data_IF_821139530445
#
_entry.id   IF_821139530445
#
_cell.length_a   1.000
_cell.length_b   1.000
_cell.length_c   1.000
_cell.angle_alpha   90.00
_cell.angle_beta   90.00
_cell.angle_gamma   90.00
#
_symmetry.space_group_name_H-M   'P 1'
#
loop_
_entity.id
_entity.type
_entity.pdbx_description
1 polymer ?
#
# COMPACT_ATOMS: atom_id res chain seq x y z
N UNK A 1 -10.41 15.39 35.11
CA UNK A 1 -9.85 16.61 34.66
C UNK A 1 -8.66 16.34 33.36
N UNK A 2 -8.99 17.04 32.46
CA UNK A 2 -7.99 16.66 31.54
C UNK A 2 -7.17 16.77 31.02
N UNK A 3 -6.65 14.91 30.41
CA UNK A 3 -6.29 14.75 29.59
C UNK A 3 -6.41 15.35 28.21
N UNK A 4 -6.86 16.30 27.49
CA UNK A 4 -7.41 16.71 26.34
C UNK A 4 -5.94 17.31 26.09
N UNK A 5 -5.14 17.91 26.77
CA UNK A 5 -3.75 18.48 26.17
C UNK A 5 -2.61 18.20 26.09
N UNK A 6 -2.63 16.53 26.05
CA UNK A 6 -1.20 15.64 26.10
C UNK A 6 -0.87 15.23 24.82
N UNK A 7 0.61 15.26 24.45
CA UNK A 7 0.74 15.28 23.33
C UNK A 7 1.74 13.82 23.58
N UNK A 8 1.65 12.07 22.72
CA UNK A 8 3.02 11.24 23.00
C UNK A 8 3.53 11.62 21.84
N UNK A 9 4.94 11.35 22.12
CA UNK A 9 5.39 11.74 20.96
C UNK A 9 6.58 10.40 20.60
N UNK A 10 6.91 9.84 19.59
CA UNK A 10 7.86 8.67 19.23
C UNK A 10 8.98 9.25 18.35
N UNK A 11 9.72 8.00 18.02
CA UNK A 11 10.89 8.40 17.16
C UNK A 11 12.19 9.75 17.33
N UNK A 12 11.51 10.48 18.62
CA UNK A 12 12.24 11.54 18.45
C UNK A 12 13.99 11.38 18.03
N UNK A 13 14.30 12.23 17.37
CA UNK A 13 16.09 12.09 17.73
C UNK A 13 16.75 12.93 18.89
N UNK A 14 16.08 12.97 19.74
CA UNK A 14 16.69 14.24 20.78
C UNK A 14 16.48 12.80 22.35
N UNK A 15 17.68 12.88 22.84
CA UNK A 15 18.21 11.98 23.91
C UNK A 15 17.74 12.77 25.55
N UNK A 16 18.08 14.18 25.37
CA UNK A 16 18.31 14.87 26.68
C UNK A 16 17.28 16.08 26.19
N UNK A 17 17.12 16.60 27.81
CA UNK A 17 15.58 17.37 27.93
C UNK A 17 16.44 18.96 26.89
N UNK A 18 17.60 19.22 26.68
CA UNK A 18 17.92 20.41 26.05
C UNK A 18 17.75 20.32 24.50
N UNK A 19 18.11 19.07 23.99
CA UNK A 19 18.09 18.72 22.64
C UNK A 19 16.40 18.48 22.47
N UNK A 20 15.46 18.45 23.07
CA UNK A 20 14.27 18.51 22.93
C UNK A 20 13.63 19.71 23.01
N UNK A 21 14.12 20.84 23.74
CA UNK A 21 13.70 21.92 24.05
C UNK A 21 13.55 22.45 22.62
N UNK A 22 15.02 22.38 22.02
CA UNK A 22 15.43 23.58 20.60
C UNK A 22 14.89 22.33 19.85
N UNK A 23 14.47 21.22 19.80
CA UNK A 23 13.83 20.44 18.81
C UNK A 23 12.17 20.79 18.44
N UNK A 24 11.52 21.07 19.79
CA UNK A 24 10.46 21.62 20.05
C UNK A 24 10.28 22.85 19.43
N UNK A 25 10.92 23.44 19.44
CA UNK A 25 11.05 25.20 19.20
C UNK A 25 11.27 25.12 17.65
N UNK A 26 12.06 24.00 16.70
CA UNK A 26 12.31 23.88 15.25
C UNK A 26 11.49 23.48 15.13
N UNK A 27 10.55 22.60 15.15
CA UNK A 27 9.87 21.19 14.31
C UNK A 27 8.50 21.90 14.60
N UNK A 28 8.20 22.65 15.60
CA UNK A 28 6.62 22.94 16.36
C UNK A 28 6.61 24.59 16.48
N UNK A 29 7.32 25.18 16.68
CA UNK A 29 7.35 26.85 16.60
C UNK A 29 6.43 27.35 17.90
N UNK A 30 7.07 26.31 18.85
CA UNK A 30 6.56 26.44 20.40
C UNK A 30 7.91 26.81 21.53
N UNK A 31 7.41 28.00 22.05
CA UNK A 31 8.53 27.82 23.27
C UNK A 31 8.37 27.07 24.39
N UNK A 32 9.44 26.48 25.27
CA UNK A 32 9.03 25.92 26.23
C UNK A 32 8.23 26.24 27.15
N UNK A 33 8.08 27.72 27.59
CA UNK A 33 7.54 28.18 29.04
C UNK A 33 5.53 27.95 28.16
N UNK A 34 5.27 27.28 27.43
CA UNK A 34 3.72 27.06 26.60
C UNK A 34 3.49 25.56 27.48
N UNK A 35 4.99 25.06 27.84
CA UNK A 35 4.71 22.93 28.38
C UNK A 35 4.49 23.41 29.47
N UNK A 36 3.35 23.04 30.11
CA UNK A 36 3.37 22.69 31.73
C UNK A 36 3.82 21.65 32.29
N UNK A 37 4.19 20.48 31.37
CA UNK A 37 4.74 19.41 31.84
C UNK A 37 5.15 18.23 30.79
N UNK A 38 6.27 17.61 30.65
CA UNK A 38 7.07 16.86 30.16
C UNK A 38 7.82 15.62 30.45
N UNK A 39 8.02 14.53 29.57
CA UNK A 39 8.84 13.79 30.37
C UNK A 39 9.43 12.37 29.52
N UNK A 40 10.29 11.84 29.71
CA UNK A 40 10.78 10.68 28.53
C UNK A 40 9.96 9.41 29.68
N UNK A 41 9.72 8.51 28.32
CA UNK A 41 9.25 7.06 28.76
C UNK A 41 9.85 6.04 27.37
N UNK A 42 10.31 4.61 28.15
CA UNK A 42 10.70 3.86 27.21
C UNK A 42 9.30 2.93 26.97
N UNK A 43 9.23 2.30 25.65
CA UNK A 43 8.25 1.29 25.33
C UNK A 43 9.20 0.07 24.78
N UNK A 44 8.98 -1.05 25.02
CA UNK A 44 9.26 -2.08 24.72
C UNK A 44 8.49 -2.94 23.50
N UNK A 45 8.98 -2.49 22.51
CA UNK A 45 8.40 -3.35 21.25
C UNK A 45 9.20 -4.27 20.49
N UNK A 46 8.86 -5.54 19.90
CA UNK A 46 9.64 -6.62 19.74
C UNK A 46 11.13 -6.40 19.98
N UNK A 47 11.60 -6.54 21.56
CA UNK A 47 12.33 -6.58 22.14
C UNK A 47 13.81 -5.76 21.78
N UNK A 48 13.11 -4.45 21.31
CA UNK A 48 13.79 -3.16 21.00
C UNK A 48 12.79 -2.22 22.41
N UNK A 49 14.00 -1.66 22.85
CA UNK A 49 13.37 -0.78 23.34
C UNK A 49 13.37 0.69 22.92
N UNK A 50 12.03 1.48 22.59
CA UNK A 50 12.37 2.63 22.02
C UNK A 50 12.25 3.80 23.18
N UNK A 51 12.91 4.95 22.74
CA UNK A 51 12.58 5.92 23.93
C UNK A 51 11.52 7.02 23.47
N UNK A 52 11.00 7.57 23.62
CA UNK A 52 9.71 8.13 23.44
C UNK A 52 9.14 9.38 24.87
N UNK A 53 8.56 10.67 24.40
CA UNK A 53 8.43 11.87 24.94
C UNK A 53 7.12 11.74 25.40
N UNK A 54 6.65 12.47 26.11
CA UNK A 54 4.99 13.42 26.37
C UNK A 54 5.57 14.41 26.82
N UNK A 55 4.31 15.64 26.05
CA UNK A 55 4.28 16.84 26.31
C UNK A 55 3.00 17.30 26.55
N UNK A 56 2.68 18.13 28.26
CA UNK A 56 1.44 18.67 28.05
C UNK A 56 1.60 20.28 28.22
N UNK A 57 0.31 20.67 27.35
CA UNK A 57 0.55 21.77 27.02
C UNK A 57 -0.36 23.08 28.39
N UNK A 58 -0.15 24.32 28.38
CA UNK A 58 -0.72 25.22 28.77
C UNK A 58 -2.06 25.79 28.27
N UNK A 59 -1.96 25.83 26.92
CA UNK A 59 -2.96 26.52 25.92
C UNK A 59 -3.33 25.43 25.17
N UNK A 60 -4.92 25.05 24.53
CA UNK A 60 -5.60 24.49 23.52
C UNK A 60 -4.89 25.08 22.31
N UNK A 61 -4.62 26.25 21.66
CA UNK A 61 -4.21 26.90 20.89
C UNK A 61 -2.76 26.24 20.22
N UNK A 62 -2.22 26.43 21.46
CA UNK A 62 -0.70 26.25 21.23
C UNK A 62 -0.30 24.88 21.27
N UNK A 63 -1.13 23.90 21.65
CA UNK A 63 -1.40 22.14 21.72
C UNK A 63 -1.85 21.94 20.05
N UNK A 64 -2.66 22.50 19.63
CA UNK A 64 -3.68 22.38 18.02
C UNK A 64 -2.06 22.81 16.96
N UNK A 65 -1.61 24.20 17.45
CA UNK A 65 -0.82 24.90 16.25
C UNK A 65 0.75 23.83 16.34
N UNK A 66 1.22 23.28 17.50
CA UNK A 66 2.12 22.29 17.52
C UNK A 66 1.51 21.06 16.79
N UNK A 67 0.46 20.77 17.55
CA UNK A 67 0.36 19.26 16.56
C UNK A 67 0.06 19.43 15.28
N UNK A 68 -0.72 20.36 14.68
CA UNK A 68 -0.74 20.68 13.17
C UNK A 68 0.75 20.84 12.22
N UNK A 69 2.07 21.09 13.06
CA UNK A 69 3.65 21.39 12.37
C UNK A 69 3.90 19.99 12.56
N UNK A 70 3.59 19.30 13.83
CA UNK A 70 4.36 18.26 13.52
C UNK A 70 4.53 17.05 13.06
N UNK A 71 5.28 16.46 12.28
CA UNK A 71 5.31 14.97 11.55
C UNK A 71 4.37 14.29 12.32
N UNK A 72 3.63 13.28 11.52
CA UNK A 72 2.82 12.19 12.35
C UNK A 72 3.34 11.36 12.48
N UNK A 73 4.65 10.84 12.12
CA UNK A 73 5.49 9.75 12.57
C UNK A 73 6.15 9.88 14.19
N UNK A 74 5.88 11.03 14.19
CA UNK A 74 6.19 11.71 15.67
C UNK A 74 5.09 11.39 16.83
N UNK A 75 4.03 11.07 16.23
CA UNK A 75 3.06 11.12 16.98
C UNK A 75 2.47 9.88 17.23
N UNK A 76 2.35 9.57 19.00
CA UNK A 76 1.74 7.72 18.84
C UNK A 76 0.50 8.14 18.82
N UNK A 77 0.16 6.82 18.01
CA UNK A 77 -1.14 6.80 17.65
C UNK A 77 -1.90 6.27 18.40
N UNK A 78 -1.57 5.50 19.80
CA UNK A 78 -2.31 5.36 20.41
C UNK A 78 -2.37 5.72 22.25
N UNK A 79 -3.53 6.59 22.22
CA UNK A 79 -4.14 7.47 23.47
C UNK A 79 -3.88 8.79 23.40
N UNK A 80 -4.01 9.30 22.22
CA UNK A 80 -4.58 10.80 22.17
C UNK A 80 -6.07 10.52 22.03
N UNK A 81 -7.25 10.69 23.24
CA UNK A 81 -8.57 11.05 23.49
C UNK A 81 -8.49 12.60 22.99
N UNK A 82 -8.88 12.87 21.58
CA UNK A 82 -9.80 13.80 20.78
C UNK A 82 -9.17 14.38 19.27
N UNK A 83 -10.47 14.65 18.35
CA UNK A 83 -9.96 15.50 17.52
C UNK A 83 -9.55 14.37 16.28
N UNK A 84 -9.47 13.30 16.16
CA UNK A 84 -8.59 12.62 15.02
C UNK A 84 -9.24 12.03 13.64
N UNK A 85 -10.11 12.92 12.98
CA UNK A 85 -10.83 12.43 11.89
C UNK A 85 -10.81 14.15 10.81
N UNK A 86 -11.25 14.92 10.99
CA UNK A 86 -11.45 16.29 10.15
C UNK A 86 -10.43 17.13 9.97
N UNK A 87 -9.26 17.21 10.43
CA UNK A 87 -8.23 18.40 9.89
C UNK A 87 -7.05 17.85 9.22
N UNK A 88 -6.97 16.29 9.66
CA UNK A 88 -6.03 15.31 8.91
C UNK A 88 -6.02 15.14 7.58
N UNK A 89 -7.59 14.79 7.33
CA UNK A 89 -8.13 14.46 5.63
C UNK A 89 -7.92 16.35 4.90
N UNK A 90 -7.77 17.57 5.58
CA UNK A 90 -7.73 18.84 4.53
C UNK A 90 -6.17 19.38 4.82
N UNK A 91 -5.09 18.62 5.48
CA UNK A 91 -3.98 18.88 5.67
C UNK A 91 -3.67 17.81 4.75
N UNK A 92 -3.84 16.67 4.19
CA UNK A 92 -3.54 15.38 3.58
C UNK A 92 -3.71 15.66 2.42
N UNK A 93 -4.91 16.86 1.72
CA UNK A 93 -5.01 16.91 0.28
C UNK A 93 -3.77 17.05 -0.67
N UNK A 94 -3.58 16.36 -1.64
CA UNK A 94 -2.65 16.91 -2.46
C UNK A 94 -1.48 16.86 -2.08
N UNK A 95 -0.69 16.11 -1.17
CA UNK A 95 0.23 15.80 -0.21
C UNK A 95 0.54 14.47 -0.33
N UNK A 96 -0.22 13.26 -0.56
CA UNK A 96 -0.14 12.11 -0.66
C UNK A 96 -0.13 11.55 -2.42
N UNK A 97 1.14 10.78 -2.43
CA UNK A 97 1.23 10.71 -3.56
C UNK A 97 1.59 9.07 -3.71
N UNK A 98 0.65 8.21 -4.70
CA UNK A 98 0.88 6.72 -4.41
C UNK A 98 1.99 6.65 -6.02
N UNK A 99 2.86 5.99 -5.82
CA UNK A 99 4.19 6.19 -6.97
C UNK A 99 3.89 4.32 -7.06
N UNK A 100 3.85 3.93 -8.12
CA UNK A 100 4.73 2.82 -8.80
C UNK A 100 5.91 2.58 -9.19
N UNK A 101 6.88 2.08 -8.84
CA UNK A 101 8.24 1.76 -9.37
C UNK A 101 8.28 0.32 -9.47
N UNK A 102 9.50 0.05 -10.74
CA UNK A 102 10.47 -1.09 -10.95
C UNK A 102 10.60 -1.82 -9.45
N UNK A 103 10.81 -2.83 -9.01
CA UNK A 103 10.84 -3.86 -7.71
C UNK A 103 12.53 -3.09 -7.17
N UNK A 104 13.37 -2.92 -7.92
CA UNK A 104 15.04 -3.13 -7.61
C UNK A 104 15.13 -1.52 -6.80
N UNK A 105 13.48 -0.57 -6.68
CA UNK A 105 13.66 0.97 -5.85
C UNK A 105 13.14 0.43 -4.64
N UNK A 106 13.69 1.12 -3.61
CA UNK A 106 13.46 0.66 -2.77
C UNK A 106 12.87 2.06 -1.90
N UNK A 107 12.51 2.08 -0.44
CA UNK A 107 12.14 3.51 0.29
C UNK A 107 13.36 4.41 0.42
N UNK A 108 14.75 3.61 0.37
CA UNK A 108 15.68 4.49 0.79
C UNK A 108 16.17 5.21 -0.72
N UNK A 109 15.73 4.32 -1.99
CA UNK A 109 16.05 5.56 -2.92
C UNK A 109 15.28 6.46 -3.45
N UNK A 110 13.93 6.30 -3.06
CA UNK A 110 12.78 7.46 -3.15
C UNK A 110 13.10 8.44 -2.26
N UNK A 111 13.07 8.52 -1.12
CA UNK A 111 14.33 9.38 0.22
C UNK A 111 15.49 10.54 -0.64
N UNK A 112 15.99 9.28 -1.15
CA UNK A 112 17.70 10.24 -1.35
C UNK A 112 17.32 10.80 -3.01
N UNK A 113 16.79 10.28 -3.55
CA UNK A 113 16.26 10.99 -4.71
C UNK A 113 15.33 12.66 -5.16
N UNK A 114 14.29 12.60 -3.83
CA UNK A 114 13.83 13.86 -3.88
C UNK A 114 14.30 14.75 -2.54
N UNK A 115 15.19 14.47 -1.51
CA UNK A 115 15.57 14.46 -0.78
C UNK A 115 14.57 14.77 1.16
N UNK A 116 15.51 14.75 1.81
CA UNK A 116 14.44 14.50 3.05
C UNK A 116 13.50 15.39 3.52
N UNK A 117 13.91 16.84 2.83
CA UNK A 117 13.57 18.22 2.56
C UNK A 117 12.02 17.70 2.43
N UNK A 118 11.76 17.04 1.33
CA UNK A 118 10.63 16.93 0.12
C UNK A 118 9.65 15.75 0.70
N UNK A 119 10.18 14.66 1.26
CA UNK A 119 9.05 13.38 1.89
C UNK A 119 9.01 13.62 3.38
N UNK A 120 7.65 13.33 3.51
CA UNK A 120 7.48 13.72 4.94
C UNK A 120 7.11 11.95 5.52
N UNK A 121 6.91 11.10 4.28
CA UNK A 121 6.40 9.68 4.81
C UNK A 121 6.78 9.07 3.49
N UNK A 122 7.37 8.22 3.76
CA UNK A 122 7.39 6.89 2.15
C UNK A 122 7.00 5.51 3.10
N UNK A 123 6.23 4.88 2.33
CA UNK A 123 5.41 3.88 2.96
C UNK A 123 4.85 2.06 1.68
N UNK A 124 5.97 1.91 1.64
CA UNK A 124 5.58 0.47 0.87
C UNK A 124 4.27 0.08 0.89
N UNK A 125 3.35 -0.04 0.24
CA UNK A 125 1.82 -0.46 0.23
C UNK A 125 2.33 -2.23 -0.11
N UNK A 126 2.88 -2.57 -0.82
CA UNK A 126 2.90 -4.16 -1.40
C UNK A 126 4.08 -5.09 -0.42
N UNK A 127 4.30 -4.28 0.64
CA UNK A 127 5.60 -4.97 1.32
C UNK A 127 5.21 -6.93 1.67
N UNK A 128 3.74 -7.13 1.91
CA UNK A 128 3.38 -8.18 2.00
C UNK A 128 3.06 -9.16 0.89
N UNK A 129 3.42 -8.50 -0.59
CA UNK A 129 3.15 -9.08 -1.76
C UNK A 129 4.67 -10.48 -1.81
N UNK A 130 5.66 -10.17 -0.61
CA UNK A 130 6.71 -11.27 -0.94
C UNK A 130 6.35 -12.83 -1.36
N UNK A 131 5.16 -12.81 -1.24
CA UNK A 131 4.66 -14.41 -1.41
C UNK A 131 3.61 -14.61 -2.68
N UNK A 132 3.48 -13.26 -3.40
CA UNK A 132 2.75 -14.03 -4.59
C UNK A 132 3.83 -13.53 -6.05
N UNK A 133 5.38 -14.29 -5.75
CA UNK A 133 6.16 -14.79 -6.61
C UNK A 133 4.81 -15.83 -7.25
N UNK A 134 4.49 -15.81 -8.44
CA UNK A 134 4.11 -17.12 -8.87
C UNK A 134 5.35 -17.28 -9.26
N UNK A 135 5.42 -18.77 -8.39
CA UNK A 135 6.64 -19.47 -8.68
C UNK A 135 6.49 -20.19 -9.75
N UNK A 136 7.44 -20.33 -10.86
CA UNK A 136 7.44 -20.95 -11.92
C UNK A 136 7.84 -22.24 -11.78
N UNK A 137 6.63 -23.41 -11.79
CA UNK A 137 6.80 -24.47 -11.49
C UNK A 137 5.81 -25.16 -12.73
N UNK A 138 5.89 -26.58 -12.66
CA UNK A 138 5.71 -27.57 -13.33
C UNK A 138 4.88 -28.68 -12.62
N UNK A 139 3.73 -28.73 -12.70
CA UNK A 139 3.30 -30.15 -12.13
C UNK A 139 3.06 -31.11 -12.93
N UNK A 140 3.99 -32.62 -12.48
CA UNK A 140 3.50 -33.64 -12.86
C UNK A 140 2.42 -34.04 -12.13
N UNK A 141 1.04 -34.91 -12.93
CA UNK A 141 0.35 -35.73 -12.12
C UNK A 141 0.01 -37.56 -12.58
N UNK A 142 -0.04 -38.16 -12.21
CA UNK A 142 -0.54 -39.52 -12.26
C UNK A 142 1.00 -40.01 -13.08
N UNK A 143 1.78 -39.83 -12.27
CA UNK A 143 3.47 -40.80 -11.83
C UNK A 143 3.59 -41.88 -11.31
N UNK A 144 3.72 -42.85 -12.52
CA UNK A 144 4.58 -44.34 -10.96
C UNK A 144 4.77 -44.08 -9.77
N UNK A 145 4.42 -45.03 -8.87
CA UNK A 145 4.88 -44.97 -7.56
C UNK A 145 6.53 -44.72 -7.06
N UNK A 146 7.24 -45.80 -8.15
CA UNK A 146 8.44 -45.90 -7.66
C UNK A 146 8.95 -44.21 -8.44
N UNK A 147 8.20 -43.39 -8.82
CA UNK A 147 9.28 -42.23 -9.23
C UNK A 147 9.60 -41.30 -8.10
N UNK A 148 10.40 -40.96 -7.88
CA UNK A 148 10.85 -40.42 -6.44
C UNK A 148 11.77 -39.01 -7.43
N UNK A 149 12.55 -38.10 -6.47
CA UNK A 149 13.22 -37.08 -7.02
C UNK A 149 14.35 -36.87 -7.62
N UNK A 150 15.04 -38.00 -7.43
CA UNK A 150 16.13 -38.81 -7.92
C UNK A 150 16.15 -38.72 -9.79
N UNK A 151 14.77 -39.54 -9.86
CA UNK A 151 14.60 -39.85 -11.22
C UNK A 151 14.23 -38.70 -12.08
N UNK A 152 13.91 -37.63 -11.52
CA UNK A 152 13.10 -36.41 -12.01
C UNK A 152 14.09 -35.38 -12.50
N UNK A 153 15.20 -35.63 -11.41
CA UNK A 153 16.80 -34.85 -11.62
C UNK A 153 17.27 -35.37 -12.98
N UNK A 154 17.34 -36.97 -12.80
CA UNK A 154 18.29 -37.49 -14.16
C UNK A 154 17.38 -37.47 -15.41
N UNK A 155 16.15 -37.25 -15.26
CA UNK A 155 15.61 -37.31 -16.62
C UNK A 155 15.85 -35.54 -17.38
N UNK A 156 15.42 -34.37 -15.97
CA UNK A 156 15.99 -33.02 -16.47
C UNK A 156 18.04 -33.53 -17.10
N UNK A 157 18.37 -33.76 -16.54
CA UNK A 157 19.81 -33.71 -16.79
C UNK A 157 20.14 -34.83 -17.99
N UNK A 158 19.58 -35.62 -17.88
CA UNK A 158 20.10 -36.41 -19.41
C UNK A 158 19.54 -35.92 -20.96
N UNK A 159 18.52 -34.65 -20.57
CA UNK A 159 18.41 -34.36 -21.63
C UNK A 159 18.64 -32.56 -21.80
N UNK A 160 19.52 -31.94 -20.89
CA UNK A 160 20.39 -31.07 -21.23
C UNK A 160 19.40 -29.87 -20.29
N UNK A 161 18.55 -30.54 -20.19
CA UNK A 161 17.21 -29.59 -18.97
C UNK A 161 18.01 -28.98 -17.95
N UNK A 162 17.02 -27.67 -17.55
CA UNK A 162 17.40 -26.39 -16.72
C UNK A 162 17.55 -27.74 -15.12
N UNK A 163 18.43 -27.09 -14.19
CA UNK A 163 18.20 -27.60 -13.03
C UNK A 163 17.37 -26.58 -11.85
N UNK A 164 16.49 -27.79 -11.49
CA UNK A 164 15.48 -27.17 -10.55
C UNK A 164 15.79 -27.05 -9.44
N UNK A 165 15.26 -26.06 -8.70
CA UNK A 165 15.31 -25.23 -7.56
C UNK A 165 14.72 -25.80 -6.20
N UNK A 166 13.41 -26.34 -6.39
CA UNK A 166 13.12 -27.83 -5.39
C UNK A 166 12.67 -28.37 -6.32
N UNK A 167 12.45 -29.46 -5.76
CA UNK A 167 11.04 -30.69 -6.13
C UNK A 167 10.32 -31.47 -5.24
N UNK A 168 9.00 -31.63 -5.16
CA UNK A 168 8.55 -31.93 -4.01
C UNK A 168 7.66 -33.39 -5.10
N UNK A 169 7.86 -34.53 -4.25
CA UNK A 169 7.20 -35.52 -4.87
C UNK A 169 6.01 -36.55 -3.79
N UNK A 170 4.83 -36.30 -4.06
CA UNK A 170 3.91 -36.66 -3.19
C UNK A 170 2.54 -38.35 -4.18
N UNK A 171 2.45 -38.58 -2.72
CA UNK A 171 1.31 -39.37 -3.46
C UNK A 171 -0.11 -39.71 -3.44
N UNK A 172 -0.93 -39.52 -4.00
CA UNK A 172 -2.37 -39.98 -4.59
C UNK A 172 -3.13 -40.16 -2.82
N UNK A 173 -4.10 -39.59 -2.63
CA UNK A 173 -4.78 -39.98 -1.25
C UNK A 173 -4.42 -41.86 -1.40
N UNK A 174 -5.18 -42.67 -2.58
CA UNK A 174 -4.99 -43.90 -2.38
C UNK A 174 -3.99 -44.77 -2.67
N UNK A 175 -2.41 -44.02 -2.82
CA UNK A 175 -1.07 -44.22 -3.09
C UNK A 175 -1.36 -45.31 -4.76
N UNK A 176 -2.61 -44.85 -5.81
CA UNK A 176 -2.24 -45.87 -6.70
C UNK A 176 -1.25 -45.30 -7.76
N UNK A 177 -0.92 -43.68 -7.73
CA UNK A 177 -0.62 -42.92 -8.16
C UNK A 177 0.43 -41.62 -7.82
N UNK A 178 1.63 -41.38 -8.10
CA UNK A 178 2.42 -40.09 -7.65
C UNK A 178 2.32 -39.03 -7.67
N UNK A 179 2.49 -37.75 -7.59
CA UNK A 179 2.56 -36.63 -8.01
C UNK A 179 3.72 -35.91 -8.04
N UNK A 180 4.20 -34.91 -9.04
CA UNK A 180 5.45 -33.81 -8.21
C UNK A 180 4.92 -32.31 -8.63
N UNK A 181 5.76 -31.78 -7.62
CA UNK A 181 5.90 -30.17 -8.12
C UNK A 181 6.92 -30.16 -8.10
N UNK A 182 7.94 -28.91 -9.11
CA UNK A 182 8.90 -29.01 -9.67
C UNK A 182 9.11 -27.51 -9.77
N UNK A 183 9.69 -26.49 -9.08
CA UNK A 183 10.11 -25.11 -9.40
C UNK A 183 11.41 -24.79 -9.71
N UNK A 184 11.08 -23.69 -10.63
CA UNK A 184 12.23 -23.40 -11.03
C UNK A 184 12.70 -21.86 -10.85
N UNK A 185 13.86 -21.33 -11.59
CA UNK A 185 13.99 -19.70 -11.19
C UNK A 185 12.94 -18.71 -12.45
N UNK A 186 12.38 -19.29 -12.99
CA UNK A 186 12.10 -18.42 -14.06
C UNK A 186 11.72 -19.48 -15.21
N UNK A 187 10.46 -18.31 -15.61
CA UNK A 187 9.63 -19.50 -17.12
C UNK A 187 10.10 -20.15 -17.95
N UNK A 188 11.40 -19.70 -18.64
CA UNK A 188 11.54 -20.17 -19.59
C UNK A 188 12.90 -21.41 -19.54
N UNK A 189 13.18 -21.59 -18.17
CA UNK A 189 13.37 -23.10 -17.45
C UNK A 189 12.29 -23.55 -16.98
N UNK A 190 11.02 -23.10 -16.57
CA UNK A 190 9.92 -24.07 -16.20
C UNK A 190 9.28 -24.66 -17.77
N UNK A 191 9.45 -23.78 -18.84
CA UNK A 191 8.85 -24.37 -20.55
C UNK A 191 9.99 -25.38 -20.97
N UNK A 192 10.67 -25.53 -20.69
CA UNK A 192 12.12 -25.93 -21.34
C UNK A 192 11.89 -27.55 -20.55
N UNK A 193 12.11 -27.40 -19.48
CA UNK A 193 11.41 -28.51 -18.15
C UNK A 193 10.09 -29.43 -18.69
N UNK A 194 8.92 -28.50 -19.13
CA UNK A 194 7.83 -29.06 -19.04
C UNK A 194 7.80 -29.66 -20.53
N UNK A 195 8.68 -29.24 -21.75
CA UNK A 195 8.79 -30.06 -22.90
C UNK A 195 9.20 -31.24 -22.64
N UNK A 196 10.21 -31.25 -21.64
CA UNK A 196 11.47 -32.39 -21.68
C UNK A 196 10.43 -33.48 -20.65
N UNK A 197 9.36 -33.40 -19.79
CA UNK A 197 8.74 -34.25 -19.22
C UNK A 197 7.30 -34.43 -19.96
N UNK A 198 7.15 -33.71 -20.95
CA UNK A 198 5.80 -33.77 -21.88
C UNK A 198 6.12 -34.86 -23.05
N UNK A 199 7.81 -35.22 -23.44
CA UNK A 199 8.07 -36.23 -24.33
C UNK A 199 8.78 -37.03 -23.70
N UNK A 200 9.33 -37.10 -22.51
CA UNK A 200 9.95 -38.53 -22.13
C UNK A 200 8.86 -39.14 -21.12
N UNK A 201 7.87 -38.84 -20.31
CA UNK A 201 7.14 -39.22 -19.09
C UNK A 201 5.49 -38.90 -19.68
N UNK A 202 5.09 -38.75 -20.66
CA UNK A 202 3.84 -38.42 -20.94
C UNK A 202 3.36 -39.80 -22.22
N UNK A 203 4.50 -39.76 -22.65
CA UNK A 203 4.34 -41.06 -23.83
C UNK A 203 3.46 -42.26 -23.56
N UNK A 204 4.20 -42.65 -22.72
CA UNK A 204 4.08 -44.24 -22.09
C UNK A 204 2.71 -44.18 -20.89
N UNK A 205 1.82 -44.99 -21.23
CA UNK A 205 0.70 -45.42 -20.69
C UNK A 205 1.42 -46.49 -19.69
N UNK A 206 0.56 -46.67 -17.90
CA UNK A 206 0.95 -47.91 -17.36
C UNK A 206 0.16 -47.68 -15.92
N UNK A 207 -0.40 -49.23 -16.36
CA UNK A 207 -1.89 -49.42 -15.05
C UNK A 207 -1.15 -49.20 -13.52
N UNK A 208 -2.80 -48.94 -12.84
CA UNK A 208 -2.77 -48.41 -11.66
C UNK A 208 -3.38 -49.43 -10.96
N UNK A 209 -3.46 -49.92 -10.17
CA UNK A 209 -4.42 -50.54 -8.98
C UNK A 209 -5.24 -49.57 -8.03
N UNK A 210 -6.97 -49.92 -8.28
CA UNK A 210 -7.61 -48.86 -7.48
C UNK A 210 -8.24 -49.86 -6.96
N UNK A 211 -8.19 -49.53 -5.58
CA UNK A 211 -9.28 -50.08 -4.56
C UNK A 211 -11.08 -49.76 -4.78
N UNK A 212 -11.83 -50.43 -4.70
CA UNK A 212 -13.03 -49.60 -4.72
C UNK A 212 -14.24 -50.28 -4.16
N UNK A 213 -15.30 -50.34 -3.61
CA UNK A 213 -16.14 -50.92 -3.33
C UNK A 213 -16.51 -52.30 -3.89
N UNK A 214 -16.34 -52.38 -5.37
CA UNK A 214 -16.73 -53.74 -6.04
C UNK A 214 -14.82 -54.80 -5.57
N UNK A 215 -14.28 -54.54 -5.83
CA UNK A 215 -13.16 -54.72 -5.64
C UNK A 215 -11.33 -54.69 -6.36
N UNK A 216 -10.76 -54.90 -6.12
CA UNK A 216 -9.68 -53.99 -7.11
C UNK A 216 -9.25 -54.45 -8.53
N UNK A 217 -9.25 -53.11 -9.40
CA UNK A 217 -9.71 -53.30 -10.05
C UNK A 217 -8.64 -52.50 -11.42
N UNK A 218 -7.88 -52.33 -12.17
CA UNK A 218 -6.86 -51.87 -13.08
C UNK A 218 -7.50 -51.08 -14.31
N UNK A 219 -6.62 -49.61 -13.70
CA UNK A 219 -6.61 -48.63 -15.23
C UNK A 219 -5.59 -48.16 -15.68
N UNK A 220 -5.14 -47.85 -16.83
CA UNK A 220 -4.39 -47.71 -17.42
C UNK A 220 -4.52 -45.87 -17.58
N UNK A 221 -3.17 -45.17 -17.14
CA UNK A 221 -3.38 -44.11 -16.89
C UNK A 221 -1.78 -43.58 -17.82
N UNK A 222 -2.07 -42.05 -18.14
CA UNK A 222 -0.63 -41.34 -18.54
C UNK A 222 -0.36 -40.63 -17.88
N UNK A 223 0.81 -40.40 -17.45
CA UNK A 223 1.49 -39.03 -17.01
C UNK A 223 0.86 -37.44 -17.22
N UNK A 224 0.41 -36.96 -16.96
CA UNK A 224 0.53 -35.17 -17.40
C UNK A 224 1.20 -34.65 -17.13
N UNK A 225 2.13 -33.88 -17.58
CA UNK A 225 2.38 -32.50 -17.27
C UNK A 225 1.05 -30.90 -17.65
N UNK A 226 1.12 -30.56 -16.23
CA UNK A 226 0.58 -28.87 -16.02
C UNK A 226 1.60 -27.92 -15.95
N UNK A 227 1.23 -26.96 -16.67
CA UNK A 227 1.94 -25.48 -16.27
C UNK A 227 0.87 -24.70 -15.22
N UNK A 228 1.48 -23.92 -14.78
CA UNK A 228 0.78 -22.50 -13.78
C UNK A 228 0.60 -22.00 -14.89
N UNK A 229 -0.44 -21.35 -16.61
CA UNK A 229 -0.30 -20.76 -17.32
C UNK A 229 -2.42 -20.13 -16.43
N UNK A 230 -1.98 -19.55 -15.74
CA UNK A 230 -2.79 -18.69 -15.23
C UNK A 230 -3.46 -17.46 -16.36
N UNK A 231 -3.69 -17.53 -17.31
CA UNK A 231 -3.94 -16.65 -18.66
C UNK A 231 -4.73 -14.86 -18.06
N UNK A 232 -4.73 -15.26 -16.76
CA UNK A 232 -4.82 -13.11 -15.94
C UNK A 232 -3.51 -13.08 -15.75
N UNK A 233 -2.98 -13.92 -15.33
CA UNK A 233 -1.33 -13.07 -15.25
C UNK A 233 -1.36 -12.34 -16.11
N UNK A 234 -0.74 -12.94 -17.07
CA UNK A 234 -0.12 -11.86 -18.28
C UNK A 234 -0.25 -10.22 -18.25
N UNK A 235 -2.23 -10.07 -17.91
CA UNK A 235 -2.55 -8.57 -18.29
C UNK A 235 -2.33 -7.63 -17.03
N UNK A 236 -2.13 -8.73 -15.53
CA UNK A 236 -1.78 -8.56 -14.31
C UNK A 236 -0.52 -8.59 -14.55
N UNK A 237 0.67 -8.74 -15.12
CA UNK A 237 1.90 -9.47 -14.78
C UNK A 237 2.19 -7.24 -14.87
N UNK A 238 2.06 -6.53 -15.84
CA UNK A 238 2.27 -4.99 -15.80
C UNK A 238 2.43 -4.50 -14.34
N UNK A 239 1.37 -4.84 -13.90
CA UNK A 239 1.09 -4.04 -12.15
C UNK A 239 1.76 -4.68 -11.23
N UNK A 240 1.77 -6.42 -11.59
CA UNK A 240 2.22 -7.12 -10.62
C UNK A 240 4.02 -7.51 -9.94
N UNK A 241 4.70 -6.35 -10.85
CA UNK A 241 6.33 -5.82 -10.91
C UNK A 241 6.98 -4.94 -10.56
N UNK A 242 6.05 -4.37 -9.51
CA UNK A 242 6.30 -2.64 -8.94
C UNK A 242 5.94 -2.84 -7.91
N UNK A 243 6.51 -2.14 -7.42
CA UNK A 243 6.70 -2.03 -5.54
C UNK A 243 6.01 -0.53 -5.77
N UNK A 244 4.62 -0.48 -5.26
CA UNK A 244 3.31 0.66 -4.62
C UNK A 244 3.83 1.50 -3.48
N UNK A 245 4.55 2.57 -3.62
CA UNK A 245 4.63 3.44 -2.28
C UNK A 245 3.79 4.42 -2.36
N UNK A 246 3.47 4.63 -0.75
CA UNK A 246 2.60 6.06 -0.77
C UNK A 246 3.85 7.04 -0.30
N UNK A 247 4.07 8.07 -0.97
CA UNK A 247 4.52 8.99 -0.52
C UNK A 247 3.71 9.99 0.43
N UNK A 248 4.05 10.68 1.38
CA UNK A 248 3.62 12.01 2.03
C UNK A 248 4.34 12.83 1.81
N UNK A 249 4.33 14.20 1.51
CA UNK A 249 5.34 15.45 0.96
C UNK A 249 5.07 16.54 1.92
N UNK A 250 5.68 17.10 2.02
CA UNK A 250 5.06 18.70 3.02
C UNK A 250 4.71 18.87 2.82
N UNK A 251 4.79 19.77 1.79
CA UNK A 251 3.52 20.56 1.08
C UNK A 251 2.81 19.90 -0.42
N UNK A 252 1.73 20.72 -0.57
CA UNK A 252 1.16 20.44 -2.52
C UNK A 252 1.94 20.79 -3.09
N UNK A 253 2.40 22.02 -3.20
CA UNK A 253 3.76 22.35 -4.26
C UNK A 253 5.21 21.55 -3.88
N UNK A 254 5.26 20.75 -3.23
CA UNK A 254 6.56 19.22 -2.98
C UNK A 254 6.02 18.58 -3.53
N UNK A 255 4.61 18.22 -3.68
CA UNK A 255 3.99 17.17 -4.39
C UNK A 255 4.29 17.30 -5.45
N UNK A 256 3.96 18.73 -6.21
CA UNK A 256 4.24 18.74 -7.42
C UNK A 256 5.40 19.22 -8.22
N UNK A 257 6.76 18.73 -6.95
CA UNK A 257 8.02 18.76 -7.62
C UNK A 257 8.31 17.35 -7.77
N UNK A 258 8.20 16.74 -7.48
CA UNK A 258 8.05 15.13 -6.88
C UNK A 258 7.78 14.89 -8.85
N UNK A 259 6.93 16.03 -9.70
CA UNK A 259 6.64 15.45 -10.98
C UNK A 259 7.49 16.31 -11.72
N UNK A 260 8.68 15.33 -12.38
CA UNK A 260 9.06 16.13 -13.91
C UNK A 260 7.69 15.95 -14.62
N UNK A 261 7.02 17.38 -14.83
CA UNK A 261 5.96 17.78 -16.04
C UNK A 261 7.19 17.11 -17.06
N UNK A 262 6.52 16.37 -18.09
CA UNK A 262 7.13 15.87 -19.47
C UNK A 262 6.97 17.96 -19.90
N UNK A 263 7.10 18.54 -19.43
CA UNK A 263 7.36 19.82 -20.04
C UNK A 263 9.00 20.30 -20.39
N UNK A 264 9.36 19.98 -21.50
CA UNK A 264 10.07 19.65 -21.96
C UNK A 264 10.68 21.23 -22.29
N UNK A 265 10.80 22.48 -21.28
CA UNK A 265 11.14 23.90 -21.54
C UNK A 265 11.91 24.53 -20.05
N UNK A 266 12.27 23.78 -18.84
CA UNK A 266 12.96 24.39 -17.85
C UNK A 266 14.27 23.78 -18.01
N UNK A 267 15.04 23.80 -18.64
CA UNK A 267 16.51 23.94 -18.43
C UNK A 267 16.83 24.97 -17.57
N UNK A 268 17.11 24.35 -15.71
CA UNK A 268 18.32 25.07 -15.47
C UNK A 268 18.15 24.81 -13.69
N UNK A 269 18.29 23.34 -14.04
CA UNK A 269 18.52 22.81 -12.50
C UNK A 269 19.67 21.51 -12.77
N UNK A 270 20.87 21.59 -11.96
CA UNK A 270 21.56 20.91 -11.84
C UNK A 270 21.38 19.47 -11.68
N UNK A 271 22.76 18.83 -12.76
CA UNK A 271 22.35 17.31 -13.13
C UNK A 271 22.68 16.35 -11.78
N UNK A 272 21.85 15.95 -10.64
CA UNK A 272 22.29 14.87 -9.44
C UNK A 272 21.86 13.78 -10.29
N UNK A 273 23.01 12.99 -10.86
CA UNK A 273 22.73 11.78 -10.78
C UNK A 273 21.44 10.84 -11.42
N UNK A 274 21.25 10.83 -11.96
CA UNK A 274 19.88 9.97 -13.01
C UNK A 274 20.22 8.60 -13.08
N UNK A 275 20.58 7.74 -11.76
CA UNK A 275 20.68 6.56 -12.23
C UNK A 275 19.59 5.89 -12.52
N UNK A 276 18.20 6.30 -12.89
CA UNK A 276 17.14 5.43 -13.08
C UNK A 276 15.85 6.12 -13.59
N UNK A 277 15.62 5.32 -15.29
CA UNK A 277 15.17 6.04 -15.99
C UNK A 277 13.19 5.83 -15.58
N UNK A 278 12.78 6.95 -15.07
CA UNK A 278 11.22 7.62 -14.61
C UNK A 278 10.06 7.29 -15.76
N UNK A 279 10.50 7.05 -16.69
CA UNK A 279 9.40 7.02 -17.98
C UNK A 279 8.84 5.77 -17.60
N UNK A 280 9.03 4.46 -16.49
CA UNK A 280 8.41 3.30 -16.11
C UNK A 280 7.82 3.40 -15.01
N UNK A 281 7.98 4.80 -14.34
CA UNK A 281 6.73 5.18 -12.84
C UNK A 281 5.56 5.58 -13.50
N UNK A 282 4.28 4.74 -12.66
CA UNK A 282 3.37 5.00 -12.31
C UNK A 282 3.41 6.32 -11.42
N UNK A 283 2.01 7.01 -11.69
CA UNK A 283 2.30 8.13 -10.44
C UNK A 283 0.63 8.60 -9.89
N UNK A 284 0.08 8.12 -9.53
CA UNK A 284 -1.59 8.04 -9.02
C UNK A 284 -1.61 8.90 -7.72
N UNK A 285 -2.02 10.08 -7.92
CA UNK A 285 -2.37 11.15 -6.51
C UNK A 285 -3.48 10.14 -6.04
N UNK A 286 -3.79 10.52 -4.38
CA UNK A 286 -5.16 10.44 -4.28
C UNK A 286 -5.19 11.53 -3.18
N UNK A 287 -7.13 11.85 -3.21
CA UNK A 287 -7.43 12.85 -2.29
C UNK A 287 -8.60 12.17 -1.79
N UNK A 288 -8.77 12.09 -0.31
CA UNK A 288 -9.92 11.80 0.28
C UNK A 288 -10.53 13.01 1.20
N UNK A 289 -11.91 13.02 1.28
CA UNK A 289 -12.90 13.35 1.39
C UNK A 289 -14.11 12.82 2.67
N UNK A 290 -14.31 12.80 4.01
CA UNK A 290 -15.59 12.49 4.17
C UNK A 290 -16.40 13.23 4.49
N UNK A 291 -17.83 12.43 4.02
CA UNK A 291 -19.11 13.71 4.37
C UNK A 291 -19.85 12.61 5.09
N UNK A 292 -20.66 13.51 6.50
CA UNK A 292 -21.07 12.78 7.49
C UNK A 292 -22.56 12.15 7.30
N UNK A 293 -23.05 13.05 6.54
CA UNK A 293 -24.69 12.61 6.25
C UNK A 293 -25.15 12.73 4.48
N UNK A 294 -25.01 11.48 4.00
CA UNK A 294 -25.51 11.77 2.58
C UNK A 294 -26.64 11.75 2.37
N UNK A 295 -27.15 11.00 3.19
CA UNK A 295 -28.62 11.06 3.41
C UNK A 295 -29.55 12.73 3.20
N UNK A 296 -28.71 13.57 3.81
CA UNK A 296 -29.60 15.27 3.72
C UNK A 296 -29.14 15.69 2.08
N UNK A 297 -28.94 14.16 1.08
CA UNK A 297 -28.47 14.52 -0.31
C UNK A 297 -28.39 13.84 -1.22
N UNK A 298 -29.77 14.22 -1.50
CA UNK A 298 -30.74 12.76 -2.81
C UNK A 298 -29.82 13.12 -3.99
N UNK A 299 -28.62 14.11 -4.19
CA UNK A 299 -28.16 14.17 -5.62
C UNK A 299 -26.74 13.83 -5.37
N UNK A 300 -26.27 13.29 -3.91
CA UNK A 300 -25.04 12.67 -4.02
C UNK A 300 -24.06 12.14 -5.20
N UNK A 301 -24.53 11.02 -5.19
CA UNK A 301 -24.07 10.19 -6.48
C UNK A 301 -24.29 10.74 -7.85
N UNK A 302 -25.22 11.35 -8.31
CA UNK A 302 -24.87 12.35 -9.28
C UNK A 302 -24.06 13.63 -9.21
N UNK A 303 -23.67 13.85 -8.51
CA UNK A 303 -22.55 14.81 -7.76
C UNK A 303 -20.91 14.56 -8.38
N UNK A 304 -21.13 13.77 -7.15
CA UNK A 304 -19.48 12.95 -7.09
C UNK A 304 -19.15 12.38 -9.06
N UNK A 305 -20.48 11.75 -9.23
CA UNK A 305 -20.36 11.66 -10.85
C UNK A 305 -19.38 12.39 -11.39
N UNK A 306 -20.37 13.44 -11.92
CA UNK A 306 -20.22 14.56 -12.10
C UNK A 306 -18.93 15.39 -11.86
N UNK A 307 -17.74 15.48 -10.79
CA UNK A 307 -16.97 15.60 -10.97
C UNK A 307 -15.80 14.82 -10.71
N UNK A 308 -16.32 13.32 -11.12
CA UNK A 308 -14.83 12.69 -11.45
C UNK A 308 -15.20 12.61 -12.73
N UNK A 309 -15.98 12.72 -13.59
CA UNK A 309 -16.18 13.18 -15.32
C UNK A 309 -15.39 14.58 -15.26
N UNK A 310 -15.73 15.31 -14.82
CA UNK A 310 -15.28 17.09 -14.56
C UNK A 310 -13.43 17.07 -15.15
N UNK A 311 -12.79 16.15 -13.80
CA UNK A 311 -11.22 16.49 -13.93
C UNK A 311 -10.70 14.91 -14.18
N UNK A 312 -11.34 13.97 -14.89
CA UNK A 312 -10.65 13.00 -15.54
C UNK A 312 -9.94 11.86 -14.01
N UNK A 313 -10.98 11.62 -13.17
CA UNK A 313 -10.35 11.13 -12.31
C UNK A 313 -11.78 9.66 -11.89
N UNK A 314 -10.61 9.02 -11.26
CA UNK A 314 -11.75 7.57 -10.26
C UNK A 314 -12.11 7.74 -8.79
N UNK A 315 -13.03 6.94 -8.27
CA UNK A 315 -13.58 7.08 -7.45
C UNK A 315 -13.02 5.60 -6.39
N UNK A 316 -13.19 5.66 -4.99
CA UNK A 316 -13.14 4.65 -4.18
C UNK A 316 -14.21 5.23 -2.95
N UNK A 317 -15.66 4.90 -2.92
CA UNK A 317 -16.47 5.29 -1.46
C UNK A 317 -16.66 4.26 -0.53
N UNK A 318 -15.96 4.53 0.82
CA UNK A 318 -16.56 3.71 1.85
C UNK A 318 -17.40 4.11 2.92
N UNK A 319 -18.31 3.59 3.11
CA UNK A 319 -19.79 3.95 4.08
C UNK A 319 -18.87 4.08 5.43
N UNK A 320 -19.17 5.19 5.93
CA UNK A 320 -18.78 5.41 7.39
C UNK A 320 -20.15 5.70 8.09
N UNK A 321 -20.01 5.31 8.84
CA UNK A 321 -21.26 5.52 10.78
C UNK A 321 -21.94 6.35 10.40
N UNK A 322 -23.22 6.07 10.72
CA UNK A 322 -24.76 7.32 10.61
C UNK A 322 -24.17 8.05 9.18
N UNK A 323 -25.31 7.40 8.04
CA UNK A 323 -24.70 7.54 6.50
C UNK A 323 -23.93 8.63 6.10
N UNK A 324 -22.54 8.31 6.91
CA UNK A 324 -21.19 9.03 6.52
C UNK A 324 -21.04 8.48 4.88
N UNK A 325 -19.91 8.93 4.03
CA UNK A 325 -19.26 8.49 3.09
C UNK A 325 -18.03 8.70 3.21
N UNK A 326 -16.86 8.02 3.23
CA UNK A 326 -15.42 8.16 2.69
C UNK A 326 -15.49 8.46 1.17
N UNK A 327 -15.39 9.56 1.02
CA UNK A 327 -14.40 9.44 -0.56
C UNK A 327 -12.87 9.78 -0.94
N UNK A 328 -12.47 8.85 -1.96
CA UNK A 328 -11.22 8.57 -2.32
C UNK A 328 -11.39 9.38 -3.45
N UNK A 329 -10.49 9.78 -4.25
CA UNK A 329 -10.27 10.75 -5.84
C UNK A 329 -8.78 9.87 -6.02
N UNK A 330 -8.45 9.32 -7.27
CA UNK A 330 -7.70 8.55 -7.41
C UNK A 330 -7.67 8.59 -9.03
N UNK A 331 -6.61 7.90 -9.88
CA UNK A 331 -6.20 8.34 -11.37
C UNK A 331 -6.24 9.49 -12.08
N UNK A 332 -5.52 10.19 -11.24
CA UNK A 332 -5.05 11.46 -11.56
C UNK A 332 -4.02 12.09 -10.89
N UNK A 333 -3.18 13.01 -11.62
CA UNK A 333 -2.81 14.11 -10.92
C UNK A 333 -2.86 14.96 -9.45
N UNK A 334 -2.41 15.41 -8.54
CA UNK A 334 -2.53 15.69 -7.53
C UNK A 334 -3.42 17.24 -7.46
N UNK A 335 -2.83 17.70 -8.84
CA UNK A 335 -4.05 18.73 -8.83
C UNK A 335 -5.46 18.56 -9.30
N UNK A 336 -5.45 17.38 -10.18
CA UNK A 336 -7.37 17.02 -10.23
C UNK A 336 -7.55 16.39 -9.25
N UNK A 337 -6.93 15.28 -8.90
CA UNK A 337 -7.43 14.82 -7.37
C UNK A 337 -7.69 15.49 -6.20
N UNK A 338 -6.77 16.54 -5.90
CA UNK A 338 -7.03 17.54 -4.97
C UNK A 338 -8.17 18.92 -5.41
N UNK A 339 -8.34 19.18 -6.50
CA UNK A 339 -9.59 19.82 -7.25
C UNK A 339 -11.17 19.29 -6.87
N UNK A 340 -11.03 17.89 -7.61
CA UNK A 340 -11.74 17.02 -7.26
C UNK A 340 -12.35 16.72 -6.07
N UNK A 341 -11.43 16.33 -5.16
CA UNK A 341 -11.95 16.83 -3.07
C UNK A 341 -12.13 17.39 -2.84
N UNK A 342 -11.83 19.18 -3.11
CA UNK A 342 -12.31 20.36 -2.74
C UNK A 342 -13.53 20.45 -3.71
N UNK A 343 -13.60 20.55 -5.01
CA UNK A 343 -15.21 21.07 -5.26
C UNK A 343 -16.54 19.85 -4.34
N UNK A 344 -15.96 18.67 -4.72
CA UNK A 344 -16.50 18.09 -3.59
C UNK A 344 -17.18 18.40 -2.22
N UNK A 345 -16.22 18.98 -1.29
CA UNK A 345 -15.62 19.44 -0.09
C UNK A 345 -17.25 20.50 -0.26
N UNK A 346 -16.88 21.69 -1.24
CA UNK A 346 -17.63 22.78 -1.53
C UNK A 346 -19.20 22.80 -1.72
N UNK A 347 -19.26 21.49 -2.17
CA UNK A 347 -20.93 20.97 -2.40
C UNK A 347 -21.61 20.26 -1.64
N UNK A 348 -21.24 20.23 -0.47
CA UNK A 348 -21.35 19.20 0.66
C UNK A 348 -21.34 20.13 1.98
N UNK A 349 -20.42 21.38 1.82
CA UNK A 349 -20.30 22.22 3.25
C UNK A 349 -21.16 22.65 3.80
N UNK A 350 -21.15 22.23 5.50
CA UNK A 350 -22.40 23.25 6.01
C UNK A 350 -22.59 24.52 5.56
N UNK A 351 -23.84 24.86 5.21
CA UNK A 351 -24.04 26.50 4.68
C UNK A 351 -24.03 26.88 6.42
N UNK A 352 -22.98 27.83 6.40
CA UNK A 352 -23.03 28.65 7.78
C UNK A 352 -24.02 29.36 7.21
N UNK A 353 -25.43 29.67 8.06
CA UNK A 353 -26.40 30.79 8.12
C UNK A 353 -25.94 31.76 9.08
N UNK A 354 -25.32 33.01 9.09
CA UNK A 354 -25.36 33.49 9.73
C UNK A 354 -27.21 34.48 10.18
N UNK A 355 -26.85 34.19 11.11
CA UNK A 355 -27.70 34.68 11.96
C UNK A 355 -28.18 35.53 12.61
N UNK A 356 -28.42 36.93 12.00
CA UNK A 356 -28.40 38.34 12.38
C UNK A 356 -29.47 39.07 13.27
N UNK A 357 -30.63 38.54 13.07
CA UNK A 357 -31.04 39.12 13.58
C UNK A 357 -32.04 38.10 14.51
N UNK A 358 -33.12 38.39 15.52
CA UNK A 358 -33.76 38.07 16.51
C UNK A 358 -34.48 36.97 15.71
N UNK A 359 -35.15 37.69 15.17
CA UNK A 359 -36.41 37.09 13.96
C UNK A 359 -35.53 35.97 13.01
N UNK A 360 -34.69 35.89 12.50
CA UNK A 360 -34.23 34.61 11.88
C UNK A 360 -33.56 33.18 12.99
N UNK A 361 -33.19 34.03 14.30
CA UNK A 361 -32.97 32.96 15.15
C UNK A 361 -34.02 32.41 15.31
N UNK A 362 -35.46 33.04 15.78
CA UNK A 362 -36.60 32.07 16.57
C UNK A 362 -37.19 31.56 14.99
N UNK A 363 -36.82 31.86 13.60
CA UNK A 363 -37.71 31.05 12.35
C UNK A 363 -36.88 29.93 12.43
N UNK A 364 -35.39 29.96 12.39
CA UNK A 364 -34.83 29.15 12.62
C UNK A 364 -34.49 27.89 13.50
N UNK A 365 -35.55 27.57 14.80
CA UNK A 365 -35.88 27.43 15.70
C UNK A 365 -36.82 26.34 15.12
N UNK A 366 -37.82 27.25 14.79
CA UNK A 366 -39.34 26.76 14.34
C UNK A 366 -39.34 25.68 13.39
N UNK A 367 -38.11 26.08 12.61
CA UNK A 367 -38.13 24.78 11.24
C UNK A 367 -37.33 23.71 12.05
#
# INVERSE_FOLDING_TARGET
>A
MSDTLKLHLQNIPCQTMNDLKDWINKMMGVEWNEIKAHGFYTVKVDNTEKKNAYLIFKNEDVFRCATNKLPSYHIVVQGSNFGRYRDSEKDSWGKELVIQTPLNVTIEDLISRYDADIVMKCVQLNKNNEELRAESFVKLNNLPITTDEFFLRECLHTHNGPIPKYIYVGRTKNNASGWAKITFHNDVQRNLAATIFDTELCSNIFPINIIGKRGPTQKWIRTNVTKNDDPNASQNRSLSFRNIFRITTISRETALQIFPSLDTNLSYAKPIINRYDTSQWDVDSSATITILRTDLYSDFQQTIDRICEKFEVQKICKNIRDSGKRCTFNHGSPQKTSLAASMLAQTFAPINIKLNTERQKQLFREL
#
